data_IF_095514644120
#
_entry.id   IF_095514644120
#
_cell.length_a   1.000
_cell.length_b   1.000
_cell.length_c   1.000
_cell.angle_alpha   90.00
_cell.angle_beta   90.00
_cell.angle_gamma   90.00
#
_symmetry.space_group_name_H-M   'P 1'
#
loop_
_entity.id
_entity.type
_entity.pdbx_description
1 polymer ?
#
# COMPACT_ATOMS: atom_id res chain seq x y z
N UNK A 1 -12.60 0.01 11.26
CA UNK A 1 -13.12 0.50 12.17
C UNK A 1 -13.46 -0.83 13.35
N UNK A 2 -13.40 -0.48 14.33
CA UNK A 2 -13.66 -1.79 15.79
C UNK A 2 -15.02 -1.99 15.64
N UNK A 3 -15.61 -2.63 16.30
CA UNK A 3 -17.09 -3.29 16.40
C UNK A 3 -18.05 -2.29 17.06
N UNK A 4 -17.39 -1.36 17.59
CA UNK A 4 -18.30 -0.50 17.81
C UNK A 4 -18.27 0.60 17.06
N UNK A 5 -17.64 1.02 15.70
CA UNK A 5 -18.01 1.77 14.49
C UNK A 5 -16.86 2.90 14.83
N UNK A 6 -16.09 2.54 15.48
CA UNK A 6 -15.05 3.70 15.91
C UNK A 6 -13.33 3.59 14.80
N UNK A 7 -13.54 4.52 14.03
CA UNK A 7 -12.35 4.23 13.19
C UNK A 7 -11.17 4.32 13.77
N UNK A 8 -10.28 3.16 13.64
CA UNK A 8 -9.03 3.03 14.20
C UNK A 8 -8.34 3.84 13.17
N UNK A 9 -7.99 4.17 12.13
CA UNK A 9 -6.94 4.72 11.50
C UNK A 9 -6.60 5.76 10.16
N UNK A 10 -8.44 5.01 9.85
CA UNK A 10 -8.96 5.83 8.88
C UNK A 10 -9.65 7.74 8.88
N UNK A 11 -9.88 8.34 7.96
CA UNK A 11 -9.39 8.37 6.53
C UNK A 11 -8.02 8.32 6.81
N UNK A 12 -6.96 7.89 5.88
CA UNK A 12 -5.43 8.28 5.56
C UNK A 12 -5.30 7.94 3.47
N UNK A 13 -4.10 8.95 3.92
CA UNK A 13 -3.75 8.93 2.15
C UNK A 13 -2.97 7.50 2.10
N UNK A 14 -3.09 7.02 1.21
CA UNK A 14 -2.85 5.54 0.62
C UNK A 14 -0.94 5.37 0.87
N UNK A 15 -0.52 6.87 0.35
CA UNK A 15 1.04 6.34 0.32
C UNK A 15 1.66 6.89 1.91
N UNK A 16 1.09 6.77 2.59
CA UNK A 16 1.12 6.71 4.04
C UNK A 16 1.89 5.41 4.61
N UNK A 17 1.35 4.18 3.99
CA UNK A 17 1.56 2.87 3.84
C UNK A 17 3.21 2.58 3.87
N UNK A 18 3.79 3.67 3.19
CA UNK A 18 4.95 3.77 2.38
C UNK A 18 6.00 5.32 2.86
N UNK A 19 5.34 5.32 4.38
CA UNK A 19 6.38 6.35 5.24
C UNK A 19 7.82 5.60 5.10
N UNK A 20 9.01 5.96 5.20
CA UNK A 20 10.63 5.84 5.23
C UNK A 20 10.34 4.69 3.85
N UNK A 21 9.65 4.35 3.21
CA UNK A 21 10.31 3.38 2.20
C UNK A 21 11.09 4.47 0.87
N UNK A 22 11.53 5.61 0.77
CA UNK A 22 11.60 6.55 -0.28
C UNK A 22 11.18 5.84 -2.17
N UNK A 23 11.62 6.75 -2.59
CA UNK A 23 11.35 6.59 -3.66
C UNK A 23 9.38 7.49 -4.55
N UNK A 24 9.01 6.63 -5.73
CA UNK A 24 7.74 7.25 -6.23
C UNK A 24 6.40 6.90 -5.03
N UNK A 25 6.32 5.34 -4.56
CA UNK A 25 5.88 4.56 -3.68
C UNK A 25 5.45 5.64 -2.70
N UNK A 26 6.55 5.64 -2.22
CA UNK A 26 6.02 6.81 -0.60
C UNK A 26 5.17 8.62 -1.39
N UNK A 27 5.89 9.06 -2.13
CA UNK A 27 5.80 10.58 -2.76
C UNK A 27 4.46 10.59 -3.99
N UNK A 28 3.77 9.71 -4.35
CA UNK A 28 2.34 9.43 -4.95
C UNK A 28 1.41 9.13 -4.36
N UNK A 29 0.60 9.41 -4.56
CA UNK A 29 -0.79 9.28 -3.93
C UNK A 29 -1.85 9.27 -5.38
N UNK A 30 -1.40 8.93 -6.25
CA UNK A 30 -2.35 9.29 -7.43
C UNK A 30 -2.75 8.18 -8.49
N UNK A 31 -2.21 6.60 -8.00
CA UNK A 31 -2.82 5.68 -8.34
C UNK A 31 -3.94 4.92 -7.77
N UNK A 32 -4.11 3.88 -8.45
CA UNK A 32 -5.45 3.07 -8.04
C UNK A 32 -5.44 2.17 -6.86
N UNK A 33 -5.52 2.56 -5.49
CA UNK A 33 -4.94 1.32 -4.16
C UNK A 33 -5.95 0.07 -4.51
N UNK A 34 -5.60 -0.60 -4.41
CA UNK A 34 -6.13 -2.25 -4.14
C UNK A 34 -6.28 -2.72 -2.74
N UNK A 35 -6.96 -3.50 -2.18
CA UNK A 35 -6.94 -4.18 -0.26
C UNK A 35 -7.66 -5.38 -0.50
N UNK A 36 -7.00 -6.32 -0.62
CA UNK A 36 -7.22 -7.69 -0.36
C UNK A 36 -6.72 -8.26 1.00
N UNK A 37 -7.58 -8.84 1.57
CA UNK A 37 -7.37 -10.20 2.93
C UNK A 37 -7.45 -11.50 2.27
N UNK A 38 -5.64 -12.01 2.48
CA UNK A 38 -5.71 -13.54 2.37
C UNK A 38 -6.00 -14.56 3.32
N UNK A 39 -7.16 -14.87 3.58
CA UNK A 39 -7.92 -15.81 4.76
C UNK A 39 -6.83 -16.91 5.32
N UNK A 40 -6.14 -17.31 4.26
CA UNK A 40 -5.03 -18.62 3.95
C UNK A 40 -4.12 -18.14 4.85
N UNK A 41 -3.01 -16.98 4.37
CA UNK A 41 -2.63 -16.93 5.23
C UNK A 41 -2.82 -15.81 6.13
N UNK A 42 -3.68 -15.57 6.70
CA UNK A 42 -4.04 -14.57 7.31
C UNK A 42 -3.30 -13.04 7.52
N UNK A 43 -3.24 -12.48 6.21
CA UNK A 43 -2.42 -11.75 6.01
C UNK A 43 -3.60 -10.33 4.74
N UNK A 44 -2.79 -9.59 5.02
CA UNK A 44 -2.79 -7.99 4.29
C UNK A 44 -2.52 -8.07 2.60
N UNK A 45 -2.83 -7.78 1.52
CA UNK A 45 -2.03 -7.28 0.58
C UNK A 45 -2.70 -6.12 0.16
N UNK A 46 -1.77 -5.11 -0.12
CA UNK A 46 -2.19 -3.57 -0.33
C UNK A 46 -1.11 -3.29 -1.67
N UNK A 47 -1.98 -2.55 -2.95
CA UNK A 47 -1.08 -2.55 -4.22
C UNK A 47 -1.87 -1.22 -4.48
N UNK A 48 -0.64 -0.16 -4.92
CA UNK A 48 -1.24 1.16 -6.10
C UNK A 48 0.04 0.94 -7.22
N UNK A 49 -0.48 1.71 -8.14
CA UNK A 49 1.03 2.10 -8.82
C UNK A 49 0.84 3.46 -8.74
N UNK A 50 2.08 4.02 -9.10
CA UNK A 50 3.13 5.38 -9.66
C UNK A 50 1.99 5.93 -10.84
N UNK A 51 1.88 7.51 -11.08
CA UNK A 51 1.20 8.05 -12.17
C UNK A 51 2.08 9.31 -12.65
N UNK A 52 2.95 9.54 -11.98
CA UNK A 52 3.85 10.37 -12.46
C UNK A 52 5.14 9.59 -13.22
N UNK A 53 5.57 9.66 -14.69
CA UNK A 53 6.48 9.73 -16.08
C UNK A 53 7.92 10.25 -15.03
N UNK A 54 8.79 9.93 -16.21
CA UNK A 54 8.88 9.09 -17.02
C UNK A 54 9.15 7.58 -16.19
N UNK A 55 8.93 6.96 -15.30
CA UNK A 55 9.00 5.52 -14.57
C UNK A 55 8.38 5.73 -13.96
N UNK A 56 7.41 4.48 -13.88
CA UNK A 56 6.26 4.27 -13.59
C UNK A 56 6.49 2.94 -12.64
N UNK A 57 6.05 2.68 -11.38
CA UNK A 57 6.17 1.25 -10.57
C UNK A 57 4.83 1.14 -9.93
N UNK A 58 4.76 -0.68 -9.73
CA UNK A 58 3.85 -1.13 -9.29
C UNK A 58 4.31 -1.36 -7.76
N UNK A 59 3.26 -0.60 -7.06
CA UNK A 59 3.88 -0.96 -5.55
C UNK A 59 3.04 -2.27 -4.68
N UNK A 60 3.90 -2.61 -3.93
CA UNK A 60 3.18 -3.84 -3.43
C UNK A 60 3.63 -3.92 -1.59
N UNK A 61 2.40 -3.84 -0.96
CA UNK A 61 3.02 -4.21 0.30
C UNK A 61 2.11 -5.40 1.23
N UNK A 62 2.75 -6.13 1.88
CA UNK A 62 1.95 -7.56 2.68
C UNK A 62 2.40 -7.07 4.27
N UNK A 63 1.29 -6.92 4.90
CA UNK A 63 1.05 -7.69 5.92
C UNK A 63 2.18 -8.97 6.96
N UNK A 64 2.88 -7.71 8.37
CA UNK A 64 3.53 -8.75 8.64
C UNK A 64 2.35 -9.99 9.75
N UNK A 65 1.71 -9.15 10.07
CA UNK A 65 0.59 -10.60 10.91
C UNK A 65 -0.79 -9.58 10.73
N UNK A 66 -1.99 -10.73 11.23
CA UNK A 66 -3.19 -10.07 10.92
C UNK A 66 -3.71 -9.04 11.01
N UNK A 67 -3.09 -7.90 12.12
CA UNK A 67 -3.57 -6.96 12.29
C UNK A 67 -3.05 -5.95 11.07
N UNK A 68 -3.96 -5.39 10.08
CA UNK A 68 -3.72 -4.62 9.35
C UNK A 68 -2.88 -3.08 9.67
N UNK A 69 -2.85 -2.78 10.70
CA UNK A 69 -2.51 -1.79 11.39
C UNK A 69 -0.96 -2.01 12.05
N UNK A 70 -0.35 -3.22 12.14
CA UNK A 70 0.81 -3.62 12.34
C UNK A 70 2.30 -2.90 11.11
N UNK A 71 3.32 -3.85 10.78
CA UNK A 71 4.19 -3.59 9.63
C UNK A 71 3.80 -4.23 8.54
N UNK A 72 4.56 -3.57 7.57
CA UNK A 72 4.56 -4.16 5.82
C UNK A 72 5.95 -4.60 5.10
N UNK A 73 5.86 -6.09 5.08
CA UNK A 73 6.73 -5.88 3.73
C UNK A 73 6.57 -5.08 2.59
N UNK A 74 7.52 -4.56 2.47
CA UNK A 74 7.21 -3.00 1.27
C UNK A 74 8.36 -3.93 -0.37
N UNK A 75 7.91 -3.54 -1.59
CA UNK A 75 8.54 -3.80 -2.51
C UNK A 75 7.74 -2.64 -3.74
N UNK A 76 9.00 -2.26 -4.20
CA UNK A 76 8.44 -1.17 -5.74
C UNK A 76 9.27 -1.95 -6.94
N UNK A 77 8.22 -2.41 -7.45
CA UNK A 77 8.71 -2.76 -8.81
C UNK A 77 8.28 -1.97 -10.03
N UNK A 78 9.33 -1.26 -10.86
CA UNK A 78 9.43 -0.60 -12.22
C UNK A 78 8.87 -1.40 -12.97
N UNK A 79 8.20 -0.71 -13.83
CA UNK A 79 7.58 -0.72 -15.46
C UNK A 79 8.39 -0.02 -16.42
N UNK A 80 9.56 1.05 -16.19
CA UNK A 80 10.60 1.45 -16.77
C UNK A 80 9.41 2.30 -17.58
N UNK A 81 9.46 3.19 -18.63
CA UNK A 81 8.91 3.88 -19.42
C UNK A 81 7.90 3.29 -19.72
N UNK A 82 6.92 2.55 -19.61
CA UNK A 82 6.03 2.03 -19.92
C UNK A 82 4.81 2.00 -18.64
N UNK A 83 3.84 2.84 -18.89
CA UNK A 83 2.68 2.62 -17.63
C UNK A 83 2.03 1.90 -17.92
#
# INVERSE_FOLDING_TARGET
FNKSGVSQFGPAANNTLWSGFGGPCQTENAGDPVVLYDQLADRWLLTQFTSAGPTWYNCLALSTTADPTGTYYRWAFTTGSNF
#
